data_IF_332613226723
#
_entry.id   IF_332613226723
#
_cell.length_a   1.000
_cell.length_b   1.000
_cell.length_c   1.000
_cell.angle_alpha   90.00
_cell.angle_beta   90.00
_cell.angle_gamma   90.00
#
_symmetry.space_group_name_H-M   'P 1'
#
loop_
_entity.id
_entity.type
_entity.pdbx_description
1 polymer ?
#
# COMPACT_ATOMS: atom_id res chain seq x y z
N UNK A 1 0.52 -76.74 20.77
CA UNK A 1 -0.24 -75.81 20.17
C UNK A 1 -0.40 -74.25 20.10
N UNK A 2 0.96 -73.76 21.05
CA UNK A 2 1.27 -72.23 21.19
C UNK A 2 2.16 -71.90 20.02
N UNK A 3 3.47 -72.76 19.34
CA UNK A 3 4.37 -72.21 18.71
C UNK A 3 3.72 -71.59 16.80
N UNK A 4 2.91 -72.65 16.69
CA UNK A 4 2.07 -72.48 15.09
C UNK A 4 1.03 -70.88 15.46
N UNK A 5 -0.07 -70.44 16.52
CA UNK A 5 -0.33 -69.55 16.29
C UNK A 5 0.82 -68.48 16.63
N UNK A 6 2.22 -68.13 17.26
CA UNK A 6 2.99 -66.86 17.13
C UNK A 6 3.47 -67.14 15.77
N UNK A 7 3.15 -67.88 15.25
CA UNK A 7 3.83 -67.92 13.34
C UNK A 7 3.00 -67.39 12.44
N UNK A 8 1.93 -67.85 12.59
CA UNK A 8 0.46 -67.27 11.45
C UNK A 8 0.06 -65.91 12.60
N UNK A 9 0.41 -65.43 13.62
CA UNK A 9 0.69 -63.49 14.14
C UNK A 9 1.67 -63.14 13.14
N UNK A 10 2.56 -63.50 13.28
CA UNK A 10 4.48 -63.28 12.40
C UNK A 10 3.55 -62.63 10.98
N UNK A 11 3.12 -63.31 10.32
CA UNK A 11 2.72 -63.30 9.03
C UNK A 11 1.47 -62.63 8.67
N UNK A 12 0.62 -62.39 9.67
CA UNK A 12 -0.63 -61.06 9.35
C UNK A 12 0.30 -60.19 9.81
N UNK A 13 1.68 -59.84 10.86
CA UNK A 13 1.34 -58.47 10.92
C UNK A 13 2.77 -58.04 9.80
N UNK A 14 3.33 -59.15 9.10
CA UNK A 14 4.33 -58.78 7.93
C UNK A 14 3.52 -58.35 6.85
N UNK A 15 2.09 -58.75 6.85
CA UNK A 15 1.34 -58.48 5.64
C UNK A 15 0.76 -57.05 6.04
N UNK A 16 0.29 -57.04 7.08
CA UNK A 16 0.11 -55.57 7.42
C UNK A 16 0.75 -54.68 6.96
N UNK A 17 2.34 -54.49 7.83
CA UNK A 17 2.94 -53.74 7.73
C UNK A 17 3.35 -53.44 6.43
N UNK A 18 3.29 -54.65 5.04
CA UNK A 18 3.67 -54.51 4.05
C UNK A 18 2.36 -53.18 3.19
N UNK A 19 0.98 -53.78 3.72
CA UNK A 19 0.53 -52.89 3.11
C UNK A 19 -0.09 -51.02 3.93
N UNK A 20 0.63 -51.34 5.17
CA UNK A 20 0.99 -49.68 5.73
C UNK A 20 1.83 -49.23 4.93
N UNK A 21 2.89 -49.60 4.42
CA UNK A 21 4.39 -49.37 3.68
C UNK A 21 3.92 -48.83 2.71
N UNK A 22 3.09 -49.44 1.45
CA UNK A 22 2.33 -48.90 0.20
C UNK A 22 1.45 -48.07 0.26
N UNK A 23 0.61 -47.83 1.07
CA UNK A 23 -0.11 -46.73 1.45
C UNK A 23 0.64 -45.48 1.79
N UNK A 24 1.15 -45.41 2.12
CA UNK A 24 2.16 -44.70 2.81
C UNK A 24 3.21 -44.29 1.86
N UNK A 25 3.81 -44.69 0.75
CA UNK A 25 4.02 -44.44 -0.34
C UNK A 25 3.39 -43.61 -1.39
N UNK A 26 2.00 -44.55 -1.64
CA UNK A 26 0.91 -43.70 -2.33
C UNK A 26 0.77 -42.30 -2.36
N UNK A 27 0.85 -42.16 -0.69
CA UNK A 27 0.15 -41.03 0.16
C UNK A 27 1.35 -40.07 0.06
N UNK A 28 2.26 -40.21 0.03
CA UNK A 28 4.38 -39.72 -0.07
C UNK A 28 3.72 -38.75 -1.60
N UNK A 29 3.70 -39.77 -2.64
CA UNK A 29 3.83 -39.29 -3.84
C UNK A 29 2.56 -38.56 -3.88
N UNK A 30 1.31 -38.55 -3.50
CA UNK A 30 0.35 -37.41 -3.99
C UNK A 30 0.31 -36.07 -3.00
N UNK A 31 0.78 -36.54 -1.99
CA UNK A 31 1.49 -35.07 -1.19
C UNK A 31 2.64 -34.65 -1.94
N UNK A 32 3.39 -35.23 -2.48
CA UNK A 32 4.65 -34.20 -3.12
C UNK A 32 3.80 -33.55 -4.56
N UNK A 33 2.85 -34.42 -5.47
CA UNK A 33 2.45 -33.82 -6.58
C UNK A 33 1.15 -32.68 -5.99
N UNK A 34 0.61 -32.86 -4.93
CA UNK A 34 0.06 -31.31 -4.14
C UNK A 34 1.15 -30.27 -3.94
N UNK A 35 1.64 -30.72 -3.32
CA UNK A 35 2.65 -29.50 -2.95
C UNK A 35 3.59 -28.87 -4.02
N UNK A 36 3.95 -29.98 -5.22
CA UNK A 36 4.60 -29.05 -6.74
C UNK A 36 3.49 -28.20 -7.32
N UNK A 37 2.27 -28.68 -7.31
CA UNK A 37 1.07 -27.87 -7.84
C UNK A 37 0.75 -26.83 -7.46
N UNK A 38 1.01 -26.73 -5.89
CA UNK A 38 1.14 -25.83 -4.78
C UNK A 38 2.24 -24.48 -5.05
N UNK A 39 3.56 -25.10 -5.21
CA UNK A 39 4.65 -24.14 -5.23
C UNK A 39 4.23 -23.17 -6.96
N UNK A 40 3.93 -24.16 -8.28
CA UNK A 40 3.40 -23.83 -9.50
C UNK A 40 2.62 -22.60 -8.92
N UNK A 41 1.86 -22.70 -8.71
CA UNK A 41 0.85 -21.69 -8.97
C UNK A 41 1.31 -20.13 -7.52
N UNK A 42 1.78 -20.60 -6.89
CA UNK A 42 2.22 -19.69 -6.07
C UNK A 42 3.65 -18.95 -6.86
N UNK A 43 3.80 -19.59 -7.37
CA UNK A 43 5.39 -19.02 -8.89
C UNK A 43 4.43 -18.00 -9.55
N UNK A 44 3.60 -18.69 -10.52
CA UNK A 44 2.78 -17.73 -11.48
C UNK A 44 1.99 -16.41 -10.59
N UNK A 45 1.87 -16.61 -9.36
CA UNK A 45 0.99 -15.99 -8.48
C UNK A 45 1.92 -14.43 -8.02
N UNK A 46 3.26 -15.09 -8.17
CA UNK A 46 4.16 -13.63 -7.26
C UNK A 46 4.97 -13.30 -9.00
N UNK A 47 4.81 -13.70 -10.19
CA UNK A 47 4.99 -13.47 -11.35
C UNK A 47 3.98 -12.10 -11.59
N UNK A 48 2.90 -12.67 -11.41
CA UNK A 48 1.66 -12.00 -11.82
C UNK A 48 1.81 -10.50 -10.94
N UNK A 49 2.21 -10.91 -9.75
CA UNK A 49 2.06 -9.71 -8.98
C UNK A 49 3.49 -8.87 -8.93
N UNK A 50 4.71 -9.15 -9.37
CA UNK A 50 5.68 -8.53 -9.57
C UNK A 50 5.58 -7.55 -11.01
N UNK A 51 4.88 -8.57 -11.91
CA UNK A 51 4.42 -7.63 -13.02
C UNK A 51 4.26 -6.40 -12.98
N UNK A 52 2.37 -6.34 -12.16
CA UNK A 52 1.92 -5.33 -11.95
C UNK A 52 2.47 -4.65 -11.09
N UNK A 53 3.43 -5.13 -10.22
CA UNK A 53 4.15 -4.00 -9.53
C UNK A 53 5.38 -3.10 -9.87
N UNK A 54 5.45 -3.82 -11.38
CA UNK A 54 6.64 -3.05 -11.96
C UNK A 54 5.44 -1.84 -13.16
N UNK A 55 4.48 -1.68 -13.88
CA UNK A 55 3.56 -1.23 -14.23
C UNK A 55 2.84 -0.41 -13.20
N UNK A 56 2.42 -0.68 -12.10
CA UNK A 56 1.94 0.27 -11.03
C UNK A 56 3.05 1.34 -11.09
N UNK A 57 4.63 1.34 -10.57
CA UNK A 57 5.37 2.03 -10.42
C UNK A 57 5.60 3.20 -11.53
N UNK A 58 5.88 2.46 -13.20
CA UNK A 58 5.87 3.18 -13.62
C UNK A 58 4.55 3.86 -14.40
N UNK A 59 3.48 3.62 -13.85
CA UNK A 59 2.02 4.61 -14.08
C UNK A 59 2.51 5.39 -12.81
N UNK A 60 2.86 5.49 -11.95
CA UNK A 60 2.89 6.58 -10.37
C UNK A 60 4.24 7.49 -11.24
N UNK A 61 4.86 6.99 -12.06
CA UNK A 61 6.03 8.17 -12.18
C UNK A 61 5.32 8.73 -13.34
N UNK A 62 5.07 8.51 -14.67
CA UNK A 62 4.07 9.29 -15.30
C UNK A 62 3.26 10.24 -14.32
N UNK A 63 2.28 10.03 -13.51
CA UNK A 63 1.44 11.03 -12.94
C UNK A 63 2.22 11.58 -12.24
N UNK A 64 3.68 11.39 -11.45
CA UNK A 64 4.41 12.33 -10.77
C UNK A 64 4.62 13.39 -11.84
N UNK A 65 5.57 13.00 -12.75
CA UNK A 65 5.81 13.91 -14.44
C UNK A 65 5.16 14.84 -14.69
N UNK A 66 3.75 14.56 -15.10
CA UNK A 66 2.49 15.49 -14.80
C UNK A 66 2.31 16.26 -14.13
N UNK A 67 2.36 15.87 -12.82
CA UNK A 67 2.12 16.83 -12.28
C UNK A 67 3.59 17.84 -11.64
N UNK A 68 4.36 17.63 -11.89
CA UNK A 68 5.37 18.27 -12.31
C UNK A 68 6.84 17.85 -11.00
N UNK A 69 8.10 17.87 -10.67
CA UNK A 69 8.66 16.77 -10.03
C UNK A 69 8.83 18.14 -8.66
N UNK A 70 8.75 19.51 -8.33
CA UNK A 70 8.91 20.95 -8.00
C UNK A 70 7.42 20.66 -7.82
N UNK A 71 6.98 20.86 -6.52
CA UNK A 71 5.62 21.41 -6.03
C UNK A 71 5.91 22.50 -4.92
N UNK A 72 5.16 23.00 -5.16
CA UNK A 72 5.19 24.05 -4.02
C UNK A 72 3.58 24.55 -3.34
N UNK A 73 3.38 24.13 -2.16
CA UNK A 73 2.65 24.28 -1.29
C UNK A 73 2.49 25.12 0.06
N UNK A 74 1.14 25.95 0.07
CA UNK A 74 0.95 26.89 0.59
C UNK A 74 -0.32 26.16 2.22
N UNK A 75 0.14 26.92 3.47
CA UNK A 75 -0.48 26.27 4.47
C UNK A 75 -0.41 27.39 5.51
N UNK A 76 -1.44 27.30 5.16
CA UNK A 76 -2.66 28.77 6.89
C UNK A 76 -2.57 28.11 7.67
N UNK A 77 -1.54 28.85 8.78
CA UNK A 77 -1.72 28.54 10.15
C UNK A 77 -2.79 29.03 10.94
N UNK A 78 -3.40 28.45 11.40
CA UNK A 78 -4.62 29.27 12.69
C UNK A 78 -3.83 30.15 13.27
N UNK A 79 -3.83 31.01 13.29
CA UNK A 79 -3.60 32.34 14.35
C UNK A 79 -3.79 31.42 16.22
N UNK A 80 -2.80 31.66 17.15
CA UNK A 80 -3.04 31.63 18.15
C UNK A 80 -4.09 32.27 18.97
N UNK A 81 -4.00 33.12 18.35
CA UNK A 81 -5.44 34.45 18.56
C UNK A 81 -6.06 34.49 18.02
N UNK A 82 -7.56 34.37 18.83
CA UNK A 82 -8.77 34.39 17.98
C UNK A 82 -8.96 35.99 17.65
N UNK A 83 -8.27 36.65 18.43
CA UNK A 83 -8.77 38.25 17.80
C UNK A 83 -7.87 39.26 16.88
N UNK A 84 -6.81 37.87 16.64
CA UNK A 84 -5.37 38.03 15.77
C UNK A 84 -6.40 38.56 13.74
N UNK A 85 -6.20 39.46 13.69
CA UNK A 85 -6.81 39.87 12.31
C UNK A 85 -5.85 38.86 11.47
N UNK A 86 -6.63 38.37 10.54
CA UNK A 86 -5.68 37.73 8.97
C UNK A 86 -5.29 38.55 8.08
N UNK A 87 -4.52 38.64 7.54
CA UNK A 87 -4.06 39.02 6.18
C UNK A 87 -4.62 38.40 5.02
N UNK A 88 -4.85 36.96 5.68
CA UNK A 88 -5.67 36.28 4.05
C UNK A 88 -6.78 36.89 3.75
N UNK A 89 -6.98 37.07 2.27
CA UNK A 89 -8.22 37.97 2.02
C UNK A 89 -9.80 36.64 0.98
N UNK A 90 -9.11 35.74 0.55
CA UNK A 90 -9.58 34.89 -0.32
C UNK A 90 -8.08 33.34 -0.39
N UNK A 91 -8.81 32.91 -1.04
CA UNK A 91 -8.04 31.18 -1.58
C UNK A 91 -9.07 30.53 -2.30
N UNK A 92 -8.58 30.59 -3.89
CA UNK A 92 -9.49 30.49 -4.63
C UNK A 92 -9.41 28.60 -4.94
N UNK A 93 -10.08 28.35 -5.71
CA UNK A 93 -10.39 26.70 -6.08
C UNK A 93 -9.13 26.36 -6.95
N UNK A 94 -8.65 27.56 -7.78
CA UNK A 94 -7.87 27.23 -8.24
C UNK A 94 -6.30 27.44 -7.97
N UNK A 95 -6.62 27.07 -6.54
CA UNK A 95 -5.25 27.49 -5.64
C UNK A 95 -4.49 28.50 -5.58
N UNK A 96 -5.03 29.88 -6.01
CA UNK A 96 -4.98 31.22 -5.89
C UNK A 96 -5.11 31.54 -4.31
N UNK A 97 -4.17 32.22 -3.73
CA UNK A 97 -4.24 33.02 -2.57
C UNK A 97 -4.13 34.57 -2.56
N UNK A 98 -5.06 35.07 -2.18
CA UNK A 98 -5.15 36.12 -1.88
C UNK A 98 -4.57 37.26 -0.63
N UNK A 99 -3.61 37.93 -0.35
CA UNK A 99 -3.41 38.53 0.77
C UNK A 99 -3.40 40.21 0.77
N UNK A 100 -4.25 40.49 2.04
CA UNK A 100 -4.31 42.18 1.87
C UNK A 100 -3.31 42.34 3.13
N UNK A 101 -2.15 43.44 2.52
CA UNK A 101 -1.06 44.20 3.44
C UNK A 101 -2.09 44.74 4.51
N UNK A 102 -2.80 45.03 5.16
CA UNK A 102 -3.55 46.28 6.12
C UNK A 102 -2.55 47.69 6.51
N UNK A 103 -1.62 47.71 6.03
CA UNK A 103 -0.43 48.75 5.78
C UNK A 103 -0.46 49.96 4.71
N UNK A 104 -0.86 49.02 3.53
CA UNK A 104 -1.10 49.86 2.32
C UNK A 104 -2.32 50.01 2.03
N UNK A 105 -2.49 51.01 0.66
CA UNK A 105 -3.71 51.07 -0.46
C UNK A 105 -3.75 50.09 -0.60
N UNK A 106 -5.45 49.96 -1.18
CA UNK A 106 -5.53 48.61 -1.88
C UNK A 106 -5.20 48.07 -2.44
N UNK A 107 -4.46 49.15 -3.73
CA UNK A 107 -3.94 48.70 -4.90
C UNK A 107 -2.19 48.34 -5.15
N UNK A 108 -1.90 48.47 -3.61
CA UNK A 108 -0.49 48.30 -3.55
C UNK A 108 -0.39 46.72 -2.16
N UNK A 109 -1.01 46.80 -1.61
CA UNK A 109 -1.82 45.67 -0.77
C UNK A 109 -2.18 44.84 -0.93
N UNK A 110 -2.70 44.57 -2.15
CA UNK A 110 -3.57 43.41 -2.34
C UNK A 110 -2.07 42.16 -3.45
N UNK A 111 -1.87 41.23 -2.98
CA UNK A 111 -0.76 39.93 -2.99
C UNK A 111 -1.81 38.73 -3.96
N UNK A 112 -1.89 38.56 -4.93
CA UNK A 112 -2.24 37.15 -5.33
C UNK A 112 -1.03 36.17 -5.80
N UNK A 113 -0.96 35.05 -5.07
CA UNK A 113 0.06 34.28 -5.03
C UNK A 113 -0.67 32.59 -5.79
N UNK A 114 0.42 31.92 -6.65
CA UNK A 114 -0.54 30.76 -6.76
C UNK A 114 0.68 29.26 -6.44
N UNK A 115 0.03 28.58 -5.92
CA UNK A 115 0.82 27.36 -5.49
C UNK A 115 -0.32 26.26 -6.18
N UNK A 116 0.58 25.14 -5.92
CA UNK A 116 0.08 23.69 -6.23
C UNK A 116 -1.54 23.47 -5.51
N UNK A 117 -1.37 23.66 -4.21
CA UNK A 117 -2.47 23.52 -3.51
C UNK A 117 -2.11 25.11 -2.41
N UNK A 118 -3.37 25.15 -2.04
CA UNK A 118 -3.21 26.25 -0.65
C UNK A 118 -4.28 25.50 0.50
N UNK A 119 -3.45 25.38 1.56
CA UNK A 119 -4.46 24.67 2.83
C UNK A 119 -4.94 25.46 3.67
N UNK A 120 -6.33 25.99 3.59
CA UNK A 120 -6.90 26.82 4.68
C UNK A 120 -6.67 26.60 6.09
N UNK A 121 -6.70 27.02 6.98
CA UNK A 121 -6.65 27.31 8.46
C UNK A 121 -7.24 26.09 8.81
N UNK A 122 -8.43 25.88 8.23
CA UNK A 122 -9.06 24.65 8.93
C UNK A 122 -8.36 23.26 8.35
N UNK A 123 -7.47 23.19 7.47
CA UNK A 123 -7.05 21.75 7.18
C UNK A 123 -6.43 20.92 8.67
N UNK A 124 -6.63 20.13 8.66
CA UNK A 124 -6.32 18.68 8.93
C UNK A 124 -4.44 18.59 8.96
N UNK A 125 -3.77 17.70 9.94
CA UNK A 125 -2.49 17.53 9.43
C UNK A 125 -2.59 16.00 8.50
N UNK A 126 -3.84 15.41 8.81
CA UNK A 126 -4.22 14.55 8.48
C UNK A 126 -4.37 14.08 6.81
N UNK A 127 -5.42 15.36 6.26
CA UNK A 127 -5.48 16.36 5.18
C UNK A 127 -4.14 16.30 4.53
N UNK A 128 -3.44 17.22 4.63
CA UNK A 128 -2.07 17.31 4.37
C UNK A 128 -1.04 16.53 3.89
N UNK A 129 -0.72 15.40 5.02
CA UNK A 129 -0.27 14.03 4.53
C UNK A 129 -0.76 13.52 3.70
N UNK A 130 -2.30 13.24 3.50
CA UNK A 130 -2.79 12.35 2.36
C UNK A 130 -2.22 13.03 0.83
N UNK A 131 -2.70 14.07 0.76
CA UNK A 131 -1.87 15.27 -0.09
C UNK A 131 -0.70 14.65 -0.39
N UNK A 132 -0.07 15.02 0.35
CA UNK A 132 1.73 14.96 0.15
C UNK A 132 3.10 13.98 -0.14
N UNK A 133 1.65 12.34 0.87
CA UNK A 133 2.52 10.96 1.12
C UNK A 133 2.01 10.12 -0.55
N UNK A 134 0.84 10.92 -0.93
CA UNK A 134 0.58 9.73 -2.50
C UNK A 134 1.83 10.47 -3.35
N UNK A 135 2.85 11.08 -2.85
CA UNK A 135 4.24 11.66 -3.80
C UNK A 135 5.32 11.03 -3.32
N UNK A 136 5.49 10.30 -2.18
CA UNK A 136 6.89 10.00 -0.98
C UNK A 136 6.61 8.15 -1.20
N UNK A 137 6.14 7.70 -2.09
CA UNK A 137 6.36 6.13 -2.72
C UNK A 137 5.70 5.77 -4.01
#
# INVERSE_FOLDING_TARGET
>A
MTNTLSWQNLKVLLASTKREFENLQTQLQSDLKQLGDQVLDMSNDALGYHKGMKENRTLHYMVQDVKGNIRVYCRIRTAFDAEAKTVVDFIGEDSSLVVIDPLKPWKDGRKIFEFNHVFGSSATQGRYFDMTSLFMF
#
